data_IF_973364610113
#
_entry.id   IF_973364610113
#
_cell.length_a   1.000
_cell.length_b   1.000
_cell.length_c   1.000
_cell.angle_alpha   90.00
_cell.angle_beta   90.00
_cell.angle_gamma   90.00
#
_symmetry.space_group_name_H-M   'P 1'
#
loop_
_entity.id
_entity.type
_entity.pdbx_description
1 polymer ?
#
# COMPACT_ATOMS: atom_id res chain seq x y z
N UNK A 1 -50.71 6.25 44.77
CA UNK A 1 -50.57 4.82 43.79
C UNK A 1 -49.13 4.71 42.93
N UNK A 2 -48.31 4.67 43.30
CA UNK A 2 -47.45 4.54 42.52
C UNK A 2 -46.91 2.90 42.07
N UNK A 3 -47.60 2.33 41.11
CA UNK A 3 -47.39 0.53 41.02
C UNK A 3 -45.88 0.78 40.18
N UNK A 4 -44.83 0.33 40.94
CA UNK A 4 -43.42 -0.34 40.47
C UNK A 4 -44.12 -1.42 39.81
N UNK A 5 -43.65 -1.66 38.57
CA UNK A 5 -43.86 -3.02 37.73
C UNK A 5 -42.46 -3.01 37.80
N UNK A 6 -42.40 -4.42 39.06
CA UNK A 6 -40.93 -4.79 39.36
C UNK A 6 -40.92 -5.90 37.83
N UNK A 7 -40.16 -5.44 37.44
CA UNK A 7 -39.74 -6.40 36.10
C UNK A 7 -39.11 -7.80 36.52
N UNK A 8 -39.57 -8.79 36.02
CA UNK A 8 -39.14 -10.24 36.33
C UNK A 8 -37.42 -10.50 36.14
N UNK A 9 -37.30 -10.92 37.76
CA UNK A 9 -35.36 -11.62 37.12
C UNK A 9 -35.40 -12.01 36.05
N UNK A 10 -36.30 -13.06 35.68
CA UNK A 10 -36.11 -13.65 34.46
C UNK A 10 -35.87 -13.22 33.17
N UNK A 11 -37.19 -12.13 32.74
CA UNK A 11 -37.18 -11.24 31.33
C UNK A 11 -35.98 -10.44 31.51
N UNK A 12 -35.46 -9.76 32.94
CA UNK A 12 -33.83 -9.31 32.89
C UNK A 12 -32.65 -9.85 32.13
N UNK A 13 -32.74 -11.13 32.96
CA UNK A 13 -31.82 -12.04 32.46
C UNK A 13 -31.83 -12.87 31.30
N UNK A 14 -32.86 -13.24 30.92
CA UNK A 14 -32.97 -13.17 28.99
C UNK A 14 -32.75 -12.09 28.25
N UNK A 15 -32.62 -10.51 28.42
CA UNK A 15 -32.66 -9.56 27.57
C UNK A 15 -31.01 -9.67 27.88
N UNK A 16 -30.27 -9.87 29.16
CA UNK A 16 -28.76 -9.67 29.01
C UNK A 16 -28.38 -11.08 28.15
N UNK A 17 -28.12 -11.75 28.56
CA UNK A 17 -28.01 -13.11 27.28
C UNK A 17 -28.13 -13.01 25.81
N UNK A 18 -29.69 -12.28 25.27
CA UNK A 18 -29.75 -12.18 24.21
C UNK A 18 -28.80 -10.81 23.94
N UNK A 19 -28.26 -9.41 24.69
CA UNK A 19 -27.43 -8.61 24.21
C UNK A 19 -26.13 -8.95 24.26
N UNK A 20 -25.60 -9.94 25.23
CA UNK A 20 -24.38 -10.74 25.06
C UNK A 20 -23.60 -11.49 23.79
N UNK A 21 -25.17 -12.35 23.21
CA UNK A 21 -25.20 -13.05 22.64
C UNK A 21 -24.80 -12.31 20.55
N UNK A 22 -25.68 -11.16 21.19
CA UNK A 22 -25.51 -10.36 20.00
C UNK A 22 -24.16 -9.46 19.97
N UNK A 23 -23.54 -9.11 21.03
CA UNK A 23 -22.40 -8.37 21.31
C UNK A 23 -21.32 -9.32 20.31
N UNK A 24 -21.43 -10.96 21.02
CA UNK A 24 -20.12 -11.82 20.53
C UNK A 24 -20.23 -11.98 19.07
N UNK A 25 -21.63 -12.32 18.36
CA UNK A 25 -22.25 -12.19 17.09
C UNK A 25 -21.60 -11.01 16.02
N UNK A 26 -21.80 -9.71 16.82
CA UNK A 26 -20.94 -8.51 16.29
C UNK A 26 -19.42 -8.19 16.39
N UNK A 27 -18.83 -9.01 17.25
CA UNK A 27 -17.28 -9.04 17.52
C UNK A 27 -16.48 -10.18 16.30
N UNK A 28 -17.35 -11.13 16.77
CA UNK A 28 -17.23 -12.36 15.70
C UNK A 28 -17.03 -11.79 13.99
N UNK A 29 -18.06 -11.10 13.39
CA UNK A 29 -18.19 -10.06 12.43
C UNK A 29 -17.51 -9.40 12.30
N UNK A 30 -16.39 -8.57 12.92
CA UNK A 30 -15.99 -7.49 12.81
C UNK A 30 -14.37 -8.22 13.06
N UNK A 31 -14.17 -9.23 14.13
CA UNK A 31 -12.90 -9.93 13.85
C UNK A 31 -12.81 -10.74 12.73
N UNK A 32 -13.53 -11.22 11.77
CA UNK A 32 -14.13 -11.82 10.36
C UNK A 32 -13.53 -11.09 9.57
N UNK A 33 -14.22 -10.03 9.50
CA UNK A 33 -13.51 -9.07 8.51
C UNK A 33 -12.35 -8.46 8.37
N UNK A 34 -11.42 -8.79 9.21
CA UNK A 34 -10.61 -8.33 9.72
C UNK A 34 -9.83 -9.46 8.94
N UNK A 35 -10.11 -10.72 9.48
CA UNK A 35 -9.52 -11.80 8.27
C UNK A 35 -8.81 -12.04 7.58
N UNK A 36 -10.03 -11.38 6.51
CA UNK A 36 -10.10 -11.71 4.89
C UNK A 36 -8.94 -10.58 4.30
N UNK A 37 -8.60 -9.64 4.91
CA UNK A 37 -7.80 -8.56 3.85
C UNK A 37 -6.15 -8.38 4.55
N UNK A 38 -5.53 -9.60 5.27
CA UNK A 38 -4.45 -9.56 6.47
C UNK A 38 -3.23 -9.80 5.10
N UNK A 39 -3.54 -10.21 3.73
CA UNK A 39 -2.35 -10.78 2.99
C UNK A 39 -1.45 -9.98 2.96
N UNK A 40 0.59 -10.39 3.54
CA UNK A 40 1.04 -9.09 3.01
C UNK A 40 1.64 -9.53 1.54
N UNK A 41 2.06 -8.63 1.03
CA UNK A 41 2.49 -8.78 -0.37
C UNK A 41 3.97 -8.28 -0.50
N UNK A 42 4.57 -8.74 -1.24
CA UNK A 42 5.75 -7.83 -1.83
C UNK A 42 6.10 -7.56 -2.84
N UNK A 43 6.63 -6.07 -3.27
CA UNK A 43 7.02 -6.23 -4.93
C UNK A 43 8.02 -6.86 -5.27
N UNK A 44 7.28 -7.42 -6.43
CA UNK A 44 8.11 -8.70 -7.26
C UNK A 44 8.48 -7.74 -8.27
N UNK A 45 10.10 -7.88 -8.84
CA UNK A 45 10.32 -6.68 -10.20
C UNK A 45 10.75 -7.51 -11.28
N UNK A 46 10.08 -6.57 -12.15
CA UNK A 46 9.90 -7.19 -13.64
C UNK A 46 11.35 -7.85 -13.79
N UNK A 47 12.51 -7.51 -13.60
CA UNK A 47 13.50 -7.49 -14.49
C UNK A 47 15.01 -7.83 -13.03
N UNK A 48 15.75 -8.37 -12.86
CA UNK A 48 16.93 -8.42 -12.17
C UNK A 48 18.11 -7.32 -12.00
N UNK A 49 18.61 -6.61 -10.62
CA UNK A 49 18.90 -5.32 -10.41
C UNK A 49 19.95 -5.13 -11.63
N UNK A 50 20.77 -6.24 -12.16
CA UNK A 50 21.41 -6.22 -13.15
C UNK A 50 21.02 -5.71 -13.94
N UNK A 51 19.66 -5.60 -14.75
CA UNK A 51 19.47 -5.06 -16.13
C UNK A 51 19.02 -3.54 -16.27
N UNK A 52 19.38 -2.83 -14.23
CA UNK A 52 18.94 -1.53 -13.89
C UNK A 52 19.83 -0.51 -14.57
N UNK A 53 19.31 0.47 -15.58
CA UNK A 53 20.30 1.02 -16.11
C UNK A 53 20.22 2.56 -15.58
N UNK A 54 19.22 3.31 -14.60
CA UNK A 54 19.06 4.04 -13.92
C UNK A 54 18.12 3.75 -12.78
N UNK A 55 18.35 4.74 -11.47
CA UNK A 55 17.49 4.62 -10.26
C UNK A 55 17.58 5.85 -9.53
N UNK A 56 16.39 6.55 -9.69
CA UNK A 56 15.88 7.72 -9.13
C UNK A 56 15.27 8.01 -8.28
N UNK A 57 14.93 8.91 -7.10
CA UNK A 57 14.48 9.30 -6.36
C UNK A 57 13.96 10.47 -7.41
N UNK A 58 12.47 10.11 -7.50
CA UNK A 58 11.17 11.68 -7.78
C UNK A 58 10.32 12.11 -6.96
N UNK A 59 9.93 13.07 -7.49
CA UNK A 59 8.66 13.43 -6.48
C UNK A 59 7.34 13.19 -7.75
N UNK A 60 6.74 12.81 -7.53
CA UNK A 60 5.09 12.81 -8.91
C UNK A 60 4.23 13.50 -8.31
N UNK A 61 3.57 14.32 -9.05
CA UNK A 61 2.59 15.89 -8.85
C UNK A 61 1.69 15.61 -9.97
N UNK A 62 0.10 15.96 -9.46
CA UNK A 62 -0.62 15.21 -10.18
C UNK A 62 -1.25 16.93 -10.27
N UNK A 63 -1.55 17.96 -11.01
CA UNK A 63 -2.24 19.06 -11.17
C UNK A 63 -3.46 18.84 -12.64
N UNK A 64 -4.67 18.83 -12.71
CA UNK A 64 -5.75 18.66 -13.33
C UNK A 64 -5.47 17.84 -13.88
N UNK A 65 -5.19 16.44 -13.84
CA UNK A 65 -4.83 15.45 -14.44
C UNK A 65 -3.39 15.15 -15.26
N UNK A 66 -2.70 16.27 -15.13
CA UNK A 66 -1.47 16.18 -15.87
C UNK A 66 -0.24 15.50 -14.93
N UNK A 67 -0.04 14.52 -14.97
CA UNK A 67 1.76 14.26 -14.15
C UNK A 67 2.36 14.76 -14.41
N UNK A 68 3.22 14.93 -13.67
CA UNK A 68 4.56 15.79 -13.50
C UNK A 68 5.86 14.75 -12.61
N UNK A 69 7.01 14.37 -13.02
CA UNK A 69 7.88 13.99 -12.49
C UNK A 69 9.07 15.18 -12.07
N UNK A 70 9.45 15.06 -10.62
CA UNK A 70 10.19 15.95 -10.30
C UNK A 70 11.53 15.08 -9.64
N UNK A 71 12.79 15.47 -10.36
CA UNK A 71 13.70 14.75 -9.83
C UNK A 71 14.50 15.31 -8.93
N UNK A 72 14.29 14.17 -8.08
CA UNK A 72 15.07 14.52 -6.73
C UNK A 72 16.48 14.24 -6.64
N UNK A 73 16.96 12.69 -6.90
CA UNK A 73 17.98 12.40 -6.74
C UNK A 73 18.50 11.15 -7.54
N UNK A 74 19.33 11.33 -8.30
CA UNK A 74 19.86 9.86 -8.57
C UNK A 74 20.54 8.98 -8.12
N UNK A 75 20.44 7.56 -7.87
CA UNK A 75 21.20 6.31 -7.18
C UNK A 75 21.95 6.06 -7.94
N UNK A 76 23.18 5.46 -6.91
CA UNK A 76 24.47 4.63 -8.07
C UNK A 76 23.70 3.39 -8.17
N UNK A 77 24.08 2.85 -9.17
CA UNK A 77 24.01 1.34 -9.68
C UNK A 77 24.79 0.44 -8.95
N UNK A 78 26.05 1.06 -7.99
CA UNK A 78 26.93 0.07 -7.79
C UNK A 78 26.20 -0.37 -6.13
N UNK A 79 25.04 0.25 -5.72
CA UNK A 79 24.23 0.18 -4.68
C UNK A 79 22.62 -0.28 -5.49
N UNK A 80 22.61 -0.90 -6.73
CA UNK A 80 21.38 -1.35 -7.03
C UNK A 80 20.78 -2.74 -6.45
N UNK A 81 21.87 -3.41 -6.08
CA UNK A 81 21.75 -4.67 -5.61
C UNK A 81 20.95 -4.41 -4.09
N UNK A 82 21.50 -4.07 -3.89
CA UNK A 82 20.93 -3.11 -2.22
C UNK A 82 19.61 -2.67 -2.27
N UNK A 83 19.52 -1.62 -2.97
CA UNK A 83 18.11 -1.04 -3.31
C UNK A 83 16.86 -2.09 -3.80
N UNK A 84 17.46 -3.00 -4.16
CA UNK A 84 16.44 -3.66 -4.64
C UNK A 84 15.68 -4.81 -3.62
N UNK A 85 17.18 -5.15 -2.54
CA UNK A 85 16.87 -5.92 -1.27
C UNK A 85 16.20 -4.87 -0.34
N UNK A 86 16.59 -4.08 -0.36
CA UNK A 86 15.82 -2.75 0.60
C UNK A 86 14.21 -2.55 0.10
N UNK A 87 13.82 -2.47 -0.84
CA UNK A 87 12.62 -2.23 -1.64
C UNK A 87 11.70 -3.93 -1.55
N UNK A 88 12.18 -5.11 -1.37
CA UNK A 88 11.50 -6.14 -1.48
C UNK A 88 11.14 -6.78 -0.02
N UNK A 89 12.39 -6.22 0.96
CA UNK A 89 11.39 -6.24 2.46
C UNK A 89 10.91 -5.57 2.71
N UNK A 90 10.18 -3.96 1.92
CA UNK A 90 9.16 -3.12 1.91
C UNK A 90 7.18 -4.52 1.79
N UNK A 91 6.72 -4.76 2.97
CA UNK A 91 5.56 -5.42 3.19
C UNK A 91 4.42 -4.23 2.34
N UNK A 92 3.74 -4.86 1.14
CA UNK A 92 2.91 -4.73 0.91
C UNK A 92 1.09 -4.64 1.25
N UNK A 93 0.11 -4.32 1.44
CA UNK A 93 -1.19 -4.82 0.97
C UNK A 93 -2.20 -4.10 0.43
N UNK A 94 -3.25 -4.96 -0.07
CA UNK A 94 -4.26 -5.18 -0.81
C UNK A 94 -4.88 -3.64 -0.78
N UNK A 95 -5.22 -2.54 -1.58
CA UNK A 95 -6.00 -1.97 -1.27
C UNK A 95 -7.54 -1.46 -2.71
N UNK A 96 -8.25 -1.27 -1.93
CA UNK A 96 -9.38 -1.11 -2.78
C UNK A 96 -9.24 -0.22 -4.22
N UNK A 97 -9.97 -0.80 -5.12
CA UNK A 97 -10.07 -0.03 -6.59
C UNK A 97 -10.01 1.68 -6.61
N UNK A 98 -8.75 1.40 -6.64
CA UNK A 98 -8.50 3.31 -7.23
C UNK A 98 -7.52 3.27 -9.14
N UNK A 99 -7.61 3.65 -9.44
CA UNK A 99 -7.08 4.33 -10.67
C UNK A 99 -6.38 5.59 -10.48
N UNK A 100 -5.68 5.76 -9.62
CA UNK A 100 -5.05 6.91 -9.18
C UNK A 100 -3.63 6.38 -9.69
N UNK A 101 -2.83 7.23 -9.99
CA UNK A 101 -1.09 6.98 -10.80
C UNK A 101 -0.81 7.27 -9.30
N UNK A 102 0.98 6.36 -9.24
CA UNK A 102 1.86 6.76 -7.95
C UNK A 102 2.01 8.22 -8.36
N UNK A 103 1.87 8.80 -6.53
CA UNK A 103 1.71 9.97 -6.41
C UNK A 103 2.85 10.48 -5.42
N UNK A 104 3.84 11.68 -5.08
CA UNK A 104 4.46 12.07 -4.13
C UNK A 104 5.59 10.90 -4.26
N UNK A 105 6.60 11.06 -3.22
CA UNK A 105 8.16 10.40 -3.70
C UNK A 105 8.35 9.31 -3.68
N UNK A 106 8.75 9.02 -4.92
CA UNK A 106 9.04 7.36 -5.52
C UNK A 106 10.38 6.96 -5.64
N UNK A 107 10.68 6.41 -5.86
CA UNK A 107 11.94 5.33 -6.24
C UNK A 107 11.73 4.69 -7.75
N UNK A 108 12.26 5.65 -8.57
CA UNK A 108 11.64 4.69 -10.29
C UNK A 108 13.18 4.07 -10.71
N UNK A 109 13.10 2.62 -11.12
CA UNK A 109 14.08 2.22 -11.97
C UNK A 109 13.74 1.87 -13.03
N UNK A 110 14.58 2.44 -14.00
CA UNK A 110 14.55 2.27 -15.34
C UNK A 110 15.52 1.42 -15.92
N UNK A 111 14.81 -0.05 -16.16
CA UNK A 111 15.98 -0.80 -16.92
C UNK A 111 16.44 -0.44 -18.49
N UNK A 112 17.46 -1.50 -18.95
CA UNK A 112 17.80 -1.66 -20.34
C UNK A 112 17.05 -1.38 -21.46
N UNK A 113 15.93 -1.98 -20.99
CA UNK A 113 14.76 -2.49 -22.03
C UNK A 113 14.09 -1.23 -22.43
N UNK A 114 13.89 -0.30 -21.60
CA UNK A 114 13.08 0.60 -21.45
C UNK A 114 11.98 0.77 -20.76
N UNK A 115 11.61 -0.20 -20.19
CA UNK A 115 10.53 -0.89 -19.18
C UNK A 115 11.03 0.13 -17.89
N UNK A 116 10.33 0.48 -17.03
CA UNK A 116 10.37 0.86 -15.93
C UNK A 116 9.63 0.31 -14.67
N UNK A 117 10.19 0.37 -13.41
CA UNK A 117 8.99 0.06 -12.15
C UNK A 117 9.36 1.44 -11.23
N UNK A 118 7.72 2.11 -10.83
CA UNK A 118 7.28 3.07 -10.19
C UNK A 118 7.24 3.00 -8.96
N UNK A 119 7.95 2.53 -7.94
CA UNK A 119 7.83 2.01 -6.35
C UNK A 119 7.11 3.63 -5.65
N UNK A 120 6.40 3.35 -4.98
CA UNK A 120 5.42 4.85 -4.24
C UNK A 120 4.83 4.06 -2.84
N UNK A 121 4.50 5.16 -2.00
CA UNK A 121 3.46 4.32 -0.93
C UNK A 121 2.66 3.71 -1.30
N UNK A 122 2.01 4.55 -2.33
CA UNK A 122 0.65 4.18 -2.81
C UNK A 122 0.68 3.35 -4.59
N UNK A 123 0.50 2.92 -4.57
CA UNK A 123 0.14 2.43 -6.42
C UNK A 123 1.25 2.24 -6.67
N UNK A 124 2.22 1.07 -6.16
CA UNK A 124 3.44 0.99 -7.10
C UNK A 124 3.20 0.30 -8.38
N UNK A 125 3.72 0.36 -9.82
CA UNK A 125 3.69 0.12 -10.71
C UNK A 125 5.04 -0.26 -11.70
N UNK A 126 4.45 -1.38 -12.65
CA UNK A 126 5.35 -1.48 -13.85
C UNK A 126 4.80 -1.31 -15.02
N UNK A 127 5.68 -0.19 -15.52
CA UNK A 127 5.47 0.38 -17.08
C UNK A 127 6.54 -0.34 -17.86
N UNK A 128 5.36 -0.54 -19.11
CA UNK A 128 6.56 -1.49 -20.70
C UNK A 128 6.35 -0.45 -21.02
N UNK A 129 8.01 -0.76 -21.79
CA UNK A 129 8.24 0.36 -22.99
C UNK A 129 6.98 -0.22 -24.10
N UNK A 130 6.62 0.79 -24.62
CA UNK A 130 5.96 0.82 -25.75
C UNK A 130 3.95 0.85 -25.64
N UNK A 131 4.19 0.53 -24.16
CA UNK A 131 2.40 0.47 -23.85
C UNK A 131 2.33 2.07 -24.08
N UNK A 132 0.71 2.01 -24.40
CA UNK A 132 0.46 3.56 -24.25
C UNK A 132 -0.07 3.97 -22.90
N UNK A 133 -0.19 5.60 -22.66
CA UNK A 133 -0.70 5.72 -20.98
C UNK A 133 -1.89 5.46 -20.61
N UNK A 134 -2.35 4.97 -19.80
CA UNK A 134 -2.79 4.40 -19.09
C UNK A 134 -3.22 2.66 -19.44
N UNK A 135 -2.94 1.99 -20.34
CA UNK A 135 -2.39 0.75 -20.13
C UNK A 135 -1.56 0.22 -19.26
N UNK A 136 -0.80 0.58 -18.36
CA UNK A 136 -0.44 0.19 -17.31
C UNK A 136 -1.10 -1.20 -16.16
N UNK A 137 -0.43 -2.16 -16.08
CA UNK A 137 -1.29 -2.77 -14.90
C UNK A 137 -1.41 -1.80 -13.43
N UNK A 138 -2.30 -1.51 -13.30
CA UNK A 138 -2.18 -0.47 -11.80
C UNK A 138 -1.84 -1.99 -11.07
N UNK A 139 -1.21 -1.79 -9.94
CA UNK A 139 -1.10 -2.27 -8.73
C UNK A 139 -2.07 -2.20 -8.03
N UNK A 140 -2.97 -3.02 -7.35
CA UNK A 140 -3.90 -2.90 -5.98
C UNK A 140 -2.98 -2.73 -4.88
N UNK A 141 -1.59 -2.45 -5.02
CA UNK A 141 -0.80 -2.67 -3.52
C UNK A 141 -0.70 -0.92 -2.91
N UNK A 142 -0.50 -0.78 -1.75
CA UNK A 142 -0.01 -0.19 -0.73
C UNK A 142 1.20 -0.38 0.08
N UNK A 143 2.31 0.41 0.53
CA UNK A 143 2.83 0.38 1.64
C UNK A 143 2.21 0.07 2.96
N UNK A 144 2.14 -0.82 3.68
CA UNK A 144 1.82 -0.95 5.05
C UNK A 144 2.03 -0.20 5.62
N UNK A 145 3.16 0.92 5.62
CA UNK A 145 3.50 1.57 6.51
C UNK A 145 4.17 2.96 5.62
N UNK A 146 3.51 3.89 5.42
CA UNK A 146 4.10 4.82 4.65
C UNK A 146 5.25 5.44 5.11
N UNK A 147 5.09 5.67 6.78
CA UNK A 147 6.63 6.19 7.05
C UNK A 147 7.83 5.20 7.20
N UNK A 148 7.37 4.00 6.92
CA UNK A 148 8.98 2.91 6.93
C UNK A 148 9.65 3.37 5.44
N UNK A 149 8.51 3.67 4.23
CA UNK A 149 8.86 3.86 3.06
C UNK A 149 9.69 5.75 3.46
N UNK A 150 8.97 6.51 3.47
CA UNK A 150 9.66 7.54 3.55
C UNK A 150 10.79 7.66 4.48
N UNK A 151 11.15 7.23 5.76
CA UNK A 151 12.21 7.05 6.10
C UNK A 151 13.47 5.84 4.99
N UNK A 152 12.93 5.48 4.06
CA UNK A 152 14.10 5.06 3.28
C UNK A 152 14.27 5.62 2.11
N UNK A 153 13.19 6.46 1.49
CA UNK A 153 13.78 7.76 0.59
C UNK A 153 14.11 8.62 1.39
N UNK A 154 13.78 8.54 3.02
CA UNK A 154 14.93 10.15 3.56
C UNK A 154 16.36 9.82 3.33
N UNK A 155 16.85 8.31 3.91
CA UNK A 155 17.98 7.60 3.85
C UNK A 155 18.59 7.59 2.42
N UNK A 156 18.12 7.60 1.66
CA UNK A 156 18.71 7.26 0.21
C UNK A 156 18.78 9.02 -0.39
N UNK A 157 18.10 10.27 0.07
CA UNK A 157 18.38 11.68 -0.15
C UNK A 157 19.41 12.27 0.93
N UNK A 158 19.95 11.23 1.62
CA UNK A 158 20.70 12.41 2.99
C UNK A 158 22.31 11.41 2.70
N UNK A 159 22.52 10.07 1.50
CA UNK A 159 23.66 10.31 1.05
C UNK A 159 24.20 10.85 -0.22
#
# INVERSE_FOLDING_TARGET
MLRGEGMSTDVLMRRIIAFITCLIAVAGVLCGCNIFDNRTYHWEFEQEYSAAKEILIVDVSCDDGIYREELLKNLSLESAKDIFHDIEAIDFKKYGPNRLTTHGRCIKIVFENGDYDMIGAYEPRHHYYGDAPGDDFASYLVVRSAEQFDALIDSYLAE
#
